data_IF_974722248681
#
_entry.id   IF_974722248681
#
_cell.length_a   1.000
_cell.length_b   1.000
_cell.length_c   1.000
_cell.angle_alpha   90.00
_cell.angle_beta   90.00
_cell.angle_gamma   90.00
#
_symmetry.space_group_name_H-M   'P 1'
#
loop_
_entity.id
_entity.type
_entity.pdbx_description
1 polymer ?
#
# COMPACT_ATOMS: atom_id res chain seq x y z
N UNK A 1 16.40 -8.65 13.40
CA UNK A 1 16.03 -7.07 12.93
C UNK A 1 15.37 -6.31 13.79
N UNK A 2 15.54 -5.04 14.05
CA UNK A 2 14.99 -4.53 15.13
C UNK A 2 14.08 -3.77 15.31
N UNK A 3 14.09 -3.35 13.97
CA UNK A 3 12.92 -2.40 13.03
C UNK A 3 12.35 -3.15 12.12
N UNK A 4 11.22 -2.60 11.76
CA UNK A 4 10.87 -2.90 10.09
C UNK A 4 9.91 -1.95 9.86
N UNK A 5 10.38 -1.26 8.28
CA UNK A 5 9.47 -0.53 7.62
C UNK A 5 8.43 -0.99 6.72
N UNK A 6 6.97 -1.14 7.00
CA UNK A 6 6.17 -1.52 5.99
C UNK A 6 5.19 -0.54 5.41
N UNK A 7 5.31 -0.56 3.96
CA UNK A 7 4.05 0.06 3.17
C UNK A 7 2.53 -0.34 3.15
N UNK A 8 1.61 0.43 3.81
CA UNK A 8 0.57 -0.11 3.34
C UNK A 8 -0.23 0.57 2.14
N UNK A 9 -0.17 -0.35 0.90
CA UNK A 9 -0.78 -0.48 0.04
C UNK A 9 -2.38 -0.95 0.01
N UNK A 10 -3.61 0.12 -0.46
CA UNK A 10 -4.96 -0.23 -0.24
C UNK A 10 -5.65 0.45 -0.30
N UNK A 11 -7.09 0.27 -0.38
CA UNK A 11 -8.21 0.82 -0.05
C UNK A 11 -8.33 1.75 0.91
N UNK A 12 -9.48 2.53 1.09
CA UNK A 12 -9.37 3.82 1.96
C UNK A 12 -11.09 3.59 2.61
N UNK A 13 -11.53 3.29 2.23
CA UNK A 13 -13.09 2.75 2.64
C UNK A 13 -13.39 1.38 3.62
N UNK A 14 -12.10 1.04 4.11
CA UNK A 14 -12.35 -0.37 4.89
C UNK A 14 -11.84 0.07 6.17
N UNK A 15 -11.35 -0.58 7.61
CA UNK A 15 -10.54 -0.81 8.64
C UNK A 15 -9.34 -1.97 8.03
N UNK A 16 -9.00 -1.83 6.94
CA UNK A 16 -8.37 -2.95 6.98
C UNK A 16 -6.92 -3.03 7.35
N UNK A 17 -6.32 -2.04 7.53
CA UNK A 17 -5.29 -1.10 7.98
C UNK A 17 -5.10 -1.34 9.26
N UNK A 18 -5.98 -0.87 10.21
CA UNK A 18 -6.10 -1.24 11.37
C UNK A 18 -6.16 -2.30 12.01
N UNK A 19 -6.91 -3.06 11.61
CA UNK A 19 -7.21 -4.89 11.59
C UNK A 19 -6.33 -5.68 11.41
N UNK A 20 -5.26 -4.97 10.08
CA UNK A 20 -3.72 -5.58 10.01
C UNK A 20 -2.47 -5.39 11.26
N UNK A 21 -2.63 -4.01 11.94
CA UNK A 21 -1.93 -3.40 12.60
C UNK A 21 -1.74 -4.22 14.24
N UNK A 22 -3.41 -4.12 14.35
CA UNK A 22 -4.11 -5.29 15.56
C UNK A 22 -3.65 -6.97 15.71
N UNK A 23 -3.72 -7.50 14.28
CA UNK A 23 -2.89 -8.75 14.03
C UNK A 23 -1.54 -8.66 14.62
N UNK A 24 -0.81 -7.58 14.06
CA UNK A 24 0.65 -8.01 13.99
C UNK A 24 1.17 -7.21 15.61
N UNK A 25 0.61 -6.54 15.97
CA UNK A 25 0.57 -6.30 17.58
C UNK A 25 0.25 -7.57 18.52
N UNK A 26 -0.94 -8.25 17.82
CA UNK A 26 -1.57 -9.40 18.84
C UNK A 26 -0.20 -10.54 18.59
N UNK A 27 0.78 -10.64 17.66
CA UNK A 27 2.32 -11.44 17.57
C UNK A 27 2.90 -11.48 18.41
N UNK A 28 3.27 -10.26 18.82
CA UNK A 28 4.60 -9.67 19.85
C UNK A 28 5.89 -9.47 19.44
N UNK A 29 5.81 -9.43 17.61
CA UNK A 29 7.04 -9.69 17.46
C UNK A 29 8.08 -8.79 18.06
N UNK A 30 9.57 -9.44 17.78
CA UNK A 30 10.60 -8.90 18.69
C UNK A 30 11.54 -7.52 17.62
N UNK A 31 10.27 -6.82 17.12
CA UNK A 31 10.89 -5.40 16.54
C UNK A 31 9.98 -4.46 16.51
N UNK A 32 10.36 -3.29 16.22
CA UNK A 32 9.24 -1.92 16.55
C UNK A 32 8.47 -1.82 14.94
N UNK A 33 7.40 -1.87 14.87
CA UNK A 33 6.88 -1.25 12.99
C UNK A 33 6.70 -0.19 12.95
N UNK A 34 7.51 0.28 11.97
CA UNK A 34 6.98 1.97 11.36
C UNK A 34 5.96 1.55 10.47
N UNK A 35 5.00 2.28 10.21
CA UNK A 35 4.00 2.40 8.90
C UNK A 35 4.58 3.28 8.39
N UNK A 36 3.85 3.03 7.05
CA UNK A 36 4.28 4.30 6.00
C UNK A 36 3.12 3.52 4.58
N UNK A 37 2.51 4.68 3.69
CA UNK A 37 1.44 4.52 3.10
C UNK A 37 1.62 5.63 2.10
N UNK A 38 0.03 5.33 1.27
CA UNK A 38 -0.46 6.45 0.00
C UNK A 38 -1.00 7.75 1.43
N UNK A 39 -1.54 8.47 0.60
CA UNK A 39 -2.21 9.42 1.64
C UNK A 39 -3.72 9.18 1.07
N UNK A 40 -4.33 8.69 2.80
CA UNK A 40 -5.70 8.18 2.89
C UNK A 40 -6.37 8.94 2.91
N UNK A 41 -7.04 10.42 2.77
CA UNK A 41 -7.61 11.56 2.85
C UNK A 41 -8.21 11.59 1.78
N UNK A 42 -9.05 11.24 1.02
CA UNK A 42 -9.23 11.64 -0.46
C UNK A 42 -9.24 13.15 -1.07
N UNK A 43 -10.35 13.72 0.17
CA UNK A 43 -10.05 15.56 -0.60
C UNK A 43 -8.92 15.67 -0.69
N UNK A 44 -7.94 15.95 0.66
CA UNK A 44 -6.73 16.13 0.71
C UNK A 44 -5.62 15.44 -0.21
N UNK A 45 -5.82 14.25 -0.99
CA UNK A 45 -5.11 13.41 -1.94
C UNK A 45 -5.43 14.24 -3.38
N UNK A 46 -6.82 14.66 -3.45
CA UNK A 46 -6.78 15.45 -4.84
C UNK A 46 -6.75 16.54 -5.35
N UNK A 47 -6.71 17.60 -3.97
CA UNK A 47 -6.48 18.92 -3.93
C UNK A 47 -5.17 19.52 -3.06
N UNK A 48 -4.42 18.46 -2.61
CA UNK A 48 -3.04 19.29 -2.52
C UNK A 48 -2.24 19.51 -3.45
N UNK A 49 -2.60 19.55 -4.90
CA UNK A 49 -2.19 20.48 -6.37
C UNK A 49 -2.16 21.79 -6.29
N UNK A 50 -3.70 22.03 -6.25
CA UNK A 50 -4.16 23.15 -5.68
C UNK A 50 -3.85 24.09 -4.70
N UNK A 51 -4.01 23.37 -3.16
CA UNK A 51 -3.30 23.80 -1.72
C UNK A 51 -2.28 24.23 -1.77
N UNK A 52 -1.41 23.80 -3.22
CA UNK A 52 0.03 24.00 -2.84
C UNK A 52 0.11 25.03 -4.02
N UNK A 53 0.52 24.85 -5.13
CA UNK A 53 0.60 25.44 -6.44
C UNK A 53 -0.27 26.83 -7.01
N UNK A 54 -2.04 26.83 -6.17
CA UNK A 54 -2.71 27.70 -6.74
C UNK A 54 -3.43 26.78 -7.78
N UNK A 55 -4.75 27.28 -7.87
CA UNK A 55 -6.10 27.05 -8.98
C UNK A 55 -5.17 26.51 -10.18
N UNK A 56 -5.72 25.19 -10.53
CA UNK A 56 -5.27 24.85 -12.00
C UNK A 56 -6.32 25.29 -13.44
N UNK A 57 -5.61 25.82 -14.63
CA UNK A 57 -6.40 25.79 -16.17
C UNK A 57 -7.60 24.83 -16.18
N UNK A 58 -7.51 23.66 -15.56
CA UNK A 58 -8.94 22.28 -15.78
C UNK A 58 -8.58 21.67 -14.92
N UNK A 59 -9.57 20.64 -14.83
CA UNK A 59 -9.66 19.70 -14.15
C UNK A 59 -8.32 18.70 -14.73
N UNK A 60 -7.98 18.38 -15.82
CA UNK A 60 -6.89 17.73 -16.53
C UNK A 60 -5.66 17.93 -15.68
N UNK A 61 -5.14 19.24 -15.48
CA UNK A 61 -4.20 20.00 -14.61
C UNK A 61 -4.24 19.88 -13.37
N UNK A 62 -5.55 19.50 -12.61
CA UNK A 62 -5.86 19.24 -11.47
C UNK A 62 -5.30 18.01 -10.79
N UNK A 63 -5.79 17.36 -11.54
CA UNK A 63 -5.71 15.42 -11.26
C UNK A 63 -4.10 15.64 -11.57
N UNK A 64 -3.49 15.86 -12.93
CA UNK A 64 -2.13 15.86 -12.92
C UNK A 64 -1.50 16.05 -11.58
N UNK A 65 -1.88 17.07 -11.35
CA UNK A 65 -0.90 17.68 -10.47
C UNK A 65 -1.22 17.41 -8.66
N UNK A 66 -2.33 16.61 -8.78
CA UNK A 66 -2.37 15.75 -7.41
C UNK A 66 -1.37 14.28 -7.56
N UNK A 67 -2.26 14.00 -8.65
CA UNK A 67 -0.97 12.90 -9.17
C UNK A 67 0.39 12.93 -8.75
N UNK A 68 0.89 13.99 -9.18
CA UNK A 68 2.62 13.94 -9.37
C UNK A 68 3.22 14.14 -7.76
N UNK A 69 2.16 14.82 -6.81
CA UNK A 69 2.52 15.29 -5.30
C UNK A 69 2.39 13.78 -4.89
N UNK A 70 1.19 13.20 -5.17
CA UNK A 70 1.22 11.95 -4.43
C UNK A 70 2.00 10.80 -4.79
N UNK A 71 2.93 10.64 -6.25
CA UNK A 71 3.61 9.80 -6.99
C UNK A 71 4.86 10.48 -6.32
N UNK A 72 5.53 11.79 -5.87
CA UNK A 72 6.66 12.05 -4.90
C UNK A 72 6.39 11.22 -3.62
N UNK A 73 5.11 11.52 -2.78
CA UNK A 73 4.95 11.10 -1.47
C UNK A 73 5.27 9.83 -1.35
N UNK A 74 4.48 9.10 -2.52
CA UNK A 74 4.71 7.34 -2.73
C UNK A 74 5.72 7.38 -3.04
N UNK A 75 6.80 7.70 -3.49
CA UNK A 75 8.40 7.45 -4.07
C UNK A 75 9.14 7.84 -2.66
N UNK A 76 8.89 8.21 -1.64
CA UNK A 76 9.43 9.00 -0.94
C UNK A 76 9.31 7.59 0.36
N UNK A 77 8.10 7.31 0.50
CA UNK A 77 7.41 6.72 1.79
C UNK A 77 7.95 5.36 1.29
N UNK A 78 8.10 4.71 0.06
CA UNK A 78 8.67 3.19 -0.42
C UNK A 78 10.24 3.26 -0.55
N UNK A 79 10.96 4.14 -0.80
CA UNK A 79 12.19 4.10 -0.42
C UNK A 79 12.74 4.15 1.04
N UNK A 80 11.67 3.93 2.06
CA UNK A 80 11.98 4.21 3.71
C UNK A 80 11.64 2.62 4.00
N UNK A 81 10.41 1.85 3.28
CA UNK A 81 10.02 0.35 3.54
C UNK A 81 10.82 -0.56 2.93
N UNK A 82 10.76 -1.87 3.94
CA UNK A 82 11.50 -2.94 4.00
C UNK A 82 11.04 -3.85 3.10
N UNK A 83 9.60 -3.60 3.52
CA UNK A 83 8.48 -4.57 3.03
C UNK A 83 6.92 -3.79 2.56
N UNK A 84 6.70 -4.25 1.42
CA UNK A 84 5.55 -3.81 0.71
C UNK A 84 4.18 -4.55 1.38
N UNK A 85 2.86 -4.66 1.47
CA UNK A 85 1.59 -5.01 2.04
C UNK A 85 0.69 -4.34 0.93
N UNK A 86 0.23 -5.17 -0.19
CA UNK A 86 -0.84 -4.43 -0.90
C UNK A 86 -2.29 -5.47 -0.64
N UNK A 87 -3.18 -4.59 -0.27
CA UNK A 87 -4.62 -4.97 0.35
C UNK A 87 -5.91 -4.72 -0.68
N UNK A 88 -6.00 -6.03 -1.37
CA UNK A 88 -7.20 -5.57 -2.61
C UNK A 88 -8.25 -6.41 -1.90
N UNK A 89 -9.42 -5.64 -1.71
CA UNK A 89 -10.30 -6.32 -1.31
C UNK A 89 -11.77 -6.10 -3.10
N UNK A 90 -12.58 -6.96 -2.41
CA UNK A 90 -13.82 -7.21 -3.19
C UNK A 90 -14.69 -6.08 -4.06
N UNK A 91 -14.57 -4.85 -3.40
CA UNK A 91 -15.78 -4.38 -4.06
C UNK A 91 -15.21 -2.67 -4.71
N UNK A 92 -14.04 -2.13 -4.67
CA UNK A 92 -13.56 -1.23 -5.34
C UNK A 92 -12.52 -1.67 -6.07
N UNK A 93 -12.45 -1.03 -7.25
CA UNK A 93 -11.57 -0.89 -8.38
C UNK A 93 -10.01 -0.41 -7.62
N UNK A 94 -9.10 -0.78 -7.77
CA UNK A 94 -8.01 -0.03 -7.29
C UNK A 94 -6.76 0.16 -7.47
N UNK A 95 -6.77 0.68 -8.85
CA UNK A 95 -5.55 0.95 -9.54
C UNK A 95 -4.95 1.65 -8.70
N UNK A 96 -4.65 2.53 -8.08
CA UNK A 96 -3.82 3.59 -7.28
C UNK A 96 -2.74 2.05 -6.29
N UNK A 97 -3.74 1.04 -5.85
CA UNK A 97 -2.92 0.05 -5.13
C UNK A 97 -2.41 -1.02 -5.87
N UNK A 98 -2.30 -1.10 -7.30
CA UNK A 98 -2.27 -1.68 -8.40
C UNK A 98 -0.53 -1.06 -8.98
N UNK A 99 -0.85 0.29 -8.76
CA UNK A 99 0.34 1.29 -9.02
C UNK A 99 1.08 1.08 -7.68
N UNK A 100 1.18 1.15 -6.24
CA UNK A 100 1.69 1.33 -5.92
C UNK A 100 2.40 -0.36 -5.45
N UNK A 101 1.63 -1.13 -5.61
CA UNK A 101 1.85 -2.76 -5.80
C UNK A 101 3.33 -2.61 -6.45
N UNK A 102 2.97 -2.17 -8.08
CA UNK A 102 3.75 -2.39 -8.93
C UNK A 102 5.40 -1.79 -8.99
N UNK A 103 5.03 -0.50 -8.27
CA UNK A 103 6.35 0.57 -8.07
C UNK A 103 7.28 -0.50 -6.72
N UNK A 104 6.55 -0.99 -5.74
CA UNK A 104 7.64 -1.51 -4.78
C UNK A 104 8.31 -2.67 -5.48
N UNK A 105 7.89 -3.60 -6.09
CA UNK A 105 8.62 -4.14 -7.21
C UNK A 105 9.30 -4.23 -7.80
N UNK A 106 9.18 -2.53 -8.54
CA UNK A 106 9.93 -2.33 -9.70
C UNK A 106 11.48 -1.42 -8.42
N UNK A 107 10.87 -1.24 -7.20
CA UNK A 107 12.27 -1.12 -6.65
C UNK A 107 13.00 -2.18 -6.02
N UNK A 108 12.55 -3.35 -6.17
CA UNK A 108 13.08 -4.10 -5.44
C UNK A 108 12.79 -4.54 -3.94
N UNK A 109 11.28 -3.78 -3.59
CA UNK A 109 10.72 -3.49 -2.06
C UNK A 109 9.80 -4.87 -2.22
N UNK A 110 10.04 -5.80 -1.47
CA UNK A 110 9.24 -7.27 -1.51
C UNK A 110 7.76 -7.38 -1.23
N UNK A 111 7.16 -7.46 -1.50
CA UNK A 111 5.52 -7.59 -1.80
C UNK A 111 5.06 -8.14 -1.21
N UNK A 112 4.16 -8.80 0.07
CA UNK A 112 3.03 -9.57 0.32
C UNK A 112 1.29 -8.85 -0.48
N UNK A 113 0.98 -9.59 -1.31
CA UNK A 113 -0.13 -9.25 -2.20
C UNK A 113 -0.88 -10.04 -1.49
N UNK A 114 -2.30 -9.47 -1.05
CA UNK A 114 -3.24 -9.86 -0.15
C UNK A 114 -4.61 -9.59 -1.14
N UNK A 115 -5.10 -10.49 -1.34
CA UNK A 115 -6.29 -10.27 -2.91
C UNK A 115 -7.38 -11.45 -2.27
N UNK A 116 -8.64 -10.83 -2.70
CA UNK A 116 -9.76 -11.29 -2.47
C UNK A 116 -9.94 -12.99 -3.83
N UNK A 117 -10.11 -14.04 -3.86
CA UNK A 117 -10.36 -15.66 -4.44
C UNK A 117 -11.00 -14.46 -6.01
N UNK A 118 -12.04 -13.96 -6.21
CA UNK A 118 -12.30 -13.20 -7.02
C UNK A 118 -11.61 -12.60 -7.83
N UNK A 119 -10.29 -12.07 -7.36
CA UNK A 119 -9.61 -11.16 -8.41
C UNK A 119 -8.34 -12.20 -8.93
N UNK A 120 -8.22 -13.37 -8.65
CA UNK A 120 -7.51 -13.94 -9.32
C UNK A 120 -6.64 -13.79 -10.50
N UNK A 121 -7.61 -13.73 -11.56
CA UNK A 121 -7.61 -13.25 -12.95
C UNK A 121 -7.06 -11.86 -13.30
N UNK A 122 -7.48 -10.56 -12.63
CA UNK A 122 -7.36 -9.55 -12.49
C UNK A 122 -6.24 -9.14 -11.86
N UNK A 123 -5.57 -9.79 -11.13
CA UNK A 123 -4.33 -9.34 -10.48
C UNK A 123 -3.57 -10.69 -10.73
N UNK A 124 -3.53 -11.54 -11.71
CA UNK A 124 -2.20 -12.47 -11.82
C UNK A 124 -0.71 -12.08 -12.42
N UNK A 125 -0.90 -10.96 -13.04
CA UNK A 125 0.80 -10.42 -13.03
C UNK A 125 1.25 -10.04 -11.71
N UNK A 126 0.58 -9.19 -10.97
CA UNK A 126 1.08 -8.82 -10.10
C UNK A 126 1.21 -9.94 -9.16
N UNK A 127 0.78 -10.99 -9.07
CA UNK A 127 0.76 -12.41 -8.27
C UNK A 127 2.18 -13.24 -8.60
N UNK A 128 2.15 -12.83 -10.15
CA UNK A 128 3.48 -13.27 -10.70
C UNK A 128 5.12 -12.99 -10.31
N UNK A 129 4.72 -11.56 -9.72
CA UNK A 129 5.88 -10.30 -9.28
C UNK A 129 5.96 -10.86 -7.92
N UNK A 130 4.53 -11.05 -7.07
CA UNK A 130 4.44 -11.10 -5.44
C UNK A 130 5.38 -11.72 -4.77
N UNK A 131 5.92 -11.07 -3.97
CA UNK A 131 7.30 -12.74 -3.28
C UNK A 131 6.07 -12.89 -2.63
N UNK A 132 4.72 -13.17 -2.18
CA UNK A 132 3.96 -14.15 -1.13
C UNK A 132 2.76 -13.27 -1.81
N UNK A 133 1.53 -14.46 -2.25
CA UNK A 133 0.45 -14.12 -2.23
C UNK A 133 -0.38 -14.47 -1.35
N UNK A 134 -1.45 -14.33 -0.66
CA UNK A 134 -2.30 -14.83 0.13
C UNK A 134 -3.31 -14.19 -0.29
N UNK A 135 -4.27 -14.56 0.74
CA UNK A 135 -6.59 -14.35 0.69
C UNK A 135 -6.72 -13.89 1.85
N UNK A 136 -5.81 -13.49 3.13
CA UNK A 136 -6.43 -13.04 4.24
C UNK A 136 -5.17 -12.28 4.63
N UNK A 137 -5.68 -11.40 5.67
CA UNK A 137 -5.10 -10.24 6.44
C UNK A 137 -4.08 -10.98 7.77
N UNK A 138 -4.74 -12.42 8.24
CA UNK A 138 -4.48 -12.87 9.25
C UNK A 138 -3.17 -13.84 8.62
N UNK A 139 -2.99 -14.64 7.03
CA UNK A 139 -1.69 -15.06 6.01
C UNK A 139 -1.23 -14.09 6.05
N UNK A 140 -1.32 -12.73 6.22
CA UNK A 140 -0.53 -11.82 5.64
C UNK A 140 0.27 -11.66 7.07
N UNK A 141 -0.09 -11.61 8.13
CA UNK A 141 0.33 -11.03 9.67
C UNK A 141 1.20 -12.35 10.23
N UNK A 142 0.78 -13.76 9.44
CA UNK A 142 1.81 -14.86 9.78
C UNK A 142 2.98 -14.64 9.13
N UNK A 143 2.95 -14.10 7.70
CA UNK A 143 3.94 -14.44 7.08
C UNK A 143 4.73 -13.18 7.46
N UNK A 144 4.32 -11.98 7.96
CA UNK A 144 5.30 -11.28 8.42
C UNK A 144 6.28 -12.18 9.69
N UNK A 145 5.25 -12.11 10.32
CA UNK A 145 5.69 -13.08 11.60
C UNK A 145 7.20 -13.88 11.94
N UNK A 146 6.99 -14.70 10.37
CA UNK A 146 7.87 -15.79 9.82
C UNK A 146 8.96 -15.26 9.87
N UNK A 147 9.01 -14.12 9.38
CA UNK A 147 10.99 -13.13 8.76
C UNK A 147 11.44 -12.86 10.66
N UNK A 148 10.77 -13.03 11.55
CA UNK A 148 11.20 -12.89 12.59
C UNK A 148 11.58 -14.26 13.43
N UNK A 149 11.55 -15.45 12.78
CA UNK A 149 12.15 -16.83 13.49
C UNK A 149 13.38 -17.20 12.89
#
# INVERSE_FOLDING_TARGET
MDDLTIYLAGEIHSPWRDRLRELLEAKRLPADITWVGPQEEHERSDDVGEDVLGEQPSQRYRDLLGGQVNALRRRVQLNRADLAIAWFGPKYKQWNTAADAGAAVAMDIPLILVRDPELLHALKDLDALAAVTVETLEQAADIVAYIFE
#
